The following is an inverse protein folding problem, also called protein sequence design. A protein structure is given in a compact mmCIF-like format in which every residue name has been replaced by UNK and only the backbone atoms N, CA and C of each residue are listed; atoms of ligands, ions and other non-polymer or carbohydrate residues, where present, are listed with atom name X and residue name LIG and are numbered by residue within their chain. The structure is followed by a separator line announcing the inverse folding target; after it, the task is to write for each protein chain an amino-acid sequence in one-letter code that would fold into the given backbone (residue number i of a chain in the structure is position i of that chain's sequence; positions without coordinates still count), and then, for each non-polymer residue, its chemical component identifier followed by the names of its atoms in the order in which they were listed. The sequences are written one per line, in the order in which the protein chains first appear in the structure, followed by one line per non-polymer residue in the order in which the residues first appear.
data_IF_164777400309
#
_entry.id   IF_164777400309
#
_cell.length_a   1.000
_cell.length_b   1.000
_cell.length_c   1.000
_cell.angle_alpha   90.00
_cell.angle_beta   90.00
_cell.angle_gamma   90.00
#
_symmetry.space_group_name_H-M   'P 1'
#
loop_
_entity.id
_entity.type
_entity.pdbx_description
1 polymer ?
#
# COMPACT_ATOMS: atom_id res chain seq x y z
N UNK A 1 -19.08 -9.27 35.90
CA UNK A 1 -17.32 -9.51 34.77
C UNK A 1 -16.77 -9.90 36.25
N UNK A 2 -15.89 -8.69 36.54
CA UNK A 2 -14.97 -9.26 38.00
C UNK A 2 -15.47 -10.97 38.68
N UNK A 3 -16.55 -10.93 39.01
CA UNK A 3 -16.95 -12.50 39.95
C UNK A 3 -17.36 -13.35 38.82
N UNK A 4 -17.35 -13.46 37.34
CA UNK A 4 -17.09 -14.04 36.59
C UNK A 4 -15.74 -14.84 36.73
N UNK A 5 -14.70 -14.02 36.31
CA UNK A 5 -13.51 -14.20 36.19
C UNK A 5 -13.05 -14.98 37.68
N UNK A 6 -13.45 -14.42 38.76
CA UNK A 6 -13.29 -14.95 40.02
C UNK A 6 -13.92 -16.25 40.03
N UNK A 7 -15.42 -16.74 39.65
CA UNK A 7 -15.63 -18.21 39.41
C UNK A 7 -14.96 -19.04 38.30
N UNK A 8 -14.64 -18.73 37.15
CA UNK A 8 -13.20 -19.55 36.53
C UNK A 8 -11.67 -20.18 37.25
N UNK A 9 -11.61 -18.75 38.16
CA UNK A 9 -10.32 -19.20 39.06
C UNK A 9 -11.15 -20.31 39.96
N UNK A 10 -11.56 -19.88 40.63
CA UNK A 10 -12.10 -20.61 41.40
C UNK A 10 -12.32 -22.44 40.86
N UNK A 11 -13.30 -22.33 39.62
CA UNK A 11 -13.47 -23.39 39.13
C UNK A 11 -11.61 -24.15 38.59
N UNK A 12 -11.26 -23.14 37.87
CA UNK A 12 -9.65 -24.07 37.51
C UNK A 12 -9.10 -24.53 38.61
N UNK A 13 -8.80 -23.93 40.10
CA UNK A 13 -8.42 -24.21 41.10
C UNK A 13 -9.02 -25.48 42.01
N UNK A 14 -10.34 -26.02 41.78
CA UNK A 14 -11.42 -27.08 41.70
C UNK A 14 -10.74 -28.40 41.11
N UNK A 15 -10.09 -28.33 39.85
CA UNK A 15 -9.81 -28.94 39.09
C UNK A 15 -8.24 -29.50 39.22
N UNK A 16 -7.70 -28.29 39.37
CA UNK A 16 -6.22 -28.32 39.92
C UNK A 16 -6.29 -29.54 41.04
N UNK A 17 -7.01 -28.91 41.88
CA UNK A 17 -6.60 -29.92 43.31
C UNK A 17 -7.02 -31.60 42.88
N UNK A 18 -8.08 -31.69 42.06
CA UNK A 18 -7.94 -33.30 41.06
C UNK A 18 -6.85 -34.01 40.35
N UNK A 19 -6.42 -32.94 39.95
CA UNK A 19 -5.24 -33.34 39.06
C UNK A 19 -3.95 -33.40 39.60
N UNK A 20 -3.65 -32.05 40.60
CA UNK A 20 -2.35 -32.36 41.42
C UNK A 20 -2.23 -34.12 41.60
N UNK A 21 -3.35 -34.93 42.67
CA UNK A 21 -2.39 -35.90 43.11
C UNK A 21 -2.60 -36.98 41.97
N UNK A 22 -3.37 -36.50 40.89
CA UNK A 22 -2.93 -38.13 39.52
C UNK A 22 -1.69 -37.60 39.48
N UNK A 23 -1.19 -36.70 39.39
CA UNK A 23 0.07 -36.11 38.88
C UNK A 23 1.71 -36.93 39.69
N UNK A 24 1.25 -36.76 41.37
CA UNK A 24 2.01 -37.51 42.03
C UNK A 24 1.71 -38.65 41.69
N UNK A 25 0.90 -39.18 41.63
CA UNK A 25 0.97 -40.79 41.10
C UNK A 25 1.54 -40.90 40.13
N UNK A 26 1.55 -40.22 39.40
CA UNK A 26 2.27 -40.79 37.66
C UNK A 26 3.71 -40.16 37.68
N UNK A 27 3.76 -39.02 38.49
CA UNK A 27 5.46 -39.02 38.77
C UNK A 27 6.03 -39.13 40.49
N UNK A 28 6.59 -40.12 40.78
CA UNK A 28 6.64 -40.17 42.48
C UNK A 28 7.77 -39.46 42.97
N UNK A 29 8.36 -39.54 41.70
CA UNK A 29 9.70 -38.59 42.40
C UNK A 29 9.74 -36.80 42.64
N UNK A 30 10.11 -36.35 43.46
CA UNK A 30 9.96 -34.96 43.76
C UNK A 30 10.88 -34.24 43.58
N UNK A 31 12.01 -34.83 42.95
CA UNK A 31 13.22 -34.14 41.61
C UNK A 31 11.87 -33.42 40.90
N UNK A 32 11.35 -33.89 40.32
CA UNK A 32 10.28 -34.08 38.89
C UNK A 32 9.61 -32.94 39.25
N UNK A 33 8.79 -32.54 40.41
CA UNK A 33 7.91 -31.73 41.04
C UNK A 33 8.93 -30.21 40.90
N UNK A 34 9.87 -30.57 41.83
CA UNK A 34 10.66 -29.28 42.15
C UNK A 34 11.32 -28.45 41.02
N UNK A 35 11.89 -29.74 40.06
CA UNK A 35 12.13 -29.08 38.89
C UNK A 35 11.15 -27.65 37.98
N UNK A 36 10.04 -28.80 38.10
CA UNK A 36 8.80 -27.79 37.46
C UNK A 36 8.69 -26.42 37.69
N UNK A 37 8.96 -26.35 39.35
CA UNK A 37 8.68 -25.50 40.22
C UNK A 37 10.12 -23.97 40.48
N UNK A 38 11.00 -24.87 40.27
CA UNK A 38 12.22 -24.07 40.21
C UNK A 38 12.25 -23.02 38.40
N UNK A 39 12.12 -23.98 37.56
CA UNK A 39 11.59 -23.65 36.24
C UNK A 39 10.56 -22.58 36.49
N UNK A 40 9.86 -22.51 37.00
CA UNK A 40 8.94 -21.57 37.14
C UNK A 40 9.01 -20.37 37.99
N UNK A 41 10.37 -20.35 38.58
CA UNK A 41 10.91 -19.31 39.33
C UNK A 41 11.91 -18.00 38.54
N UNK A 42 12.72 -19.52 37.56
CA UNK A 42 13.56 -18.04 36.94
C UNK A 42 13.08 -17.25 36.37
N UNK A 43 14.26 -16.58 37.05
CA UNK A 43 13.88 -14.50 36.65
C UNK A 43 14.65 -14.14 34.84
N UNK A 44 14.61 -13.51 34.67
CA UNK A 44 15.71 -12.56 33.30
C UNK A 44 16.17 -11.85 33.93
N UNK A 45 17.44 -11.35 33.70
CA UNK A 45 18.15 -10.07 34.46
C UNK A 45 18.04 -8.93 33.38
N UNK A 46 17.14 -8.03 33.16
CA UNK A 46 17.21 -7.02 32.69
C UNK A 46 17.92 -5.70 33.41
N UNK A 47 18.71 -5.05 32.26
CA UNK A 47 19.42 -4.18 32.14
C UNK A 47 18.65 -2.76 32.19
N UNK A 48 19.22 -1.38 32.70
CA UNK A 48 18.26 -0.16 31.92
C UNK A 48 18.39 0.04 31.11
N UNK A 49 19.90 -0.18 30.06
CA UNK A 49 20.20 -0.51 29.10
C UNK A 49 18.51 -1.41 27.64
N UNK A 50 17.73 -2.23 28.82
CA UNK A 50 16.95 -2.96 27.91
C UNK A 50 16.35 -1.89 27.14
N UNK A 51 15.94 -0.80 27.67
CA UNK A 51 14.87 0.09 27.09
C UNK A 51 15.01 0.77 25.65
N UNK A 52 17.04 0.98 25.52
CA UNK A 52 18.06 1.53 24.62
C UNK A 52 17.79 0.36 23.74
N UNK A 53 17.89 -0.28 23.69
CA UNK A 53 18.34 -1.91 22.77
C UNK A 53 16.58 -1.57 21.84
N UNK A 54 15.63 -1.70 22.71
CA UNK A 54 14.14 -1.67 22.31
C UNK A 54 14.18 -0.51 21.10
N UNK A 55 14.54 0.17 21.49
CA UNK A 55 14.40 1.67 20.89
C UNK A 55 15.33 1.74 19.61
N UNK A 56 16.72 1.20 19.89
CA UNK A 56 17.82 0.86 18.51
C UNK A 56 16.97 -0.21 18.00
N UNK A 57 16.30 -1.12 18.30
CA UNK A 57 15.73 -1.88 16.93
C UNK A 57 14.43 -1.45 16.67
N UNK A 58 13.97 -0.85 17.47
CA UNK A 58 12.46 -0.24 16.47
C UNK A 58 12.72 0.94 15.43
N UNK A 59 14.13 1.86 15.49
CA UNK A 59 14.40 2.45 14.90
C UNK A 59 15.15 1.98 13.01
N UNK A 60 15.65 1.01 13.92
CA UNK A 60 16.45 -0.14 12.98
C UNK A 60 15.51 -0.79 11.95
N UNK A 61 14.72 -1.03 12.74
CA UNK A 61 13.34 -1.91 11.74
C UNK A 61 12.55 -0.78 10.60
N UNK A 62 12.20 0.93 11.35
CA UNK A 62 11.84 1.39 10.71
C UNK A 62 12.43 1.96 9.46
N UNK A 63 13.78 1.85 9.44
CA UNK A 63 14.92 2.73 8.72
C UNK A 63 14.78 1.36 7.76
N UNK A 64 14.63 -0.07 7.64
CA UNK A 64 14.95 -0.87 6.73
C UNK A 64 13.00 -1.41 5.85
N UNK A 65 12.19 -0.44 6.72
CA UNK A 65 10.73 -0.81 6.33
C UNK A 65 11.03 -0.05 5.81
N UNK A 66 11.68 1.69 5.57
CA UNK A 66 11.04 2.79 4.74
C UNK A 66 12.28 2.65 3.58
N UNK A 67 13.44 1.95 4.13
CA UNK A 67 14.24 1.66 2.59
C UNK A 67 13.49 0.49 1.58
N UNK A 68 12.91 -0.69 2.33
CA UNK A 68 12.11 -1.55 1.35
C UNK A 68 11.06 -0.64 0.37
N UNK A 69 10.54 0.12 1.49
CA UNK A 69 9.04 0.74 0.78
C UNK A 69 9.68 2.01 -0.46
N UNK A 70 10.54 2.64 -0.19
CA UNK A 70 11.47 3.44 -1.05
C UNK A 70 11.86 2.35 -2.44
N UNK A 71 12.25 1.54 -1.89
CA UNK A 71 12.94 0.14 -3.31
C UNK A 71 11.31 -0.37 -4.35
N UNK A 72 10.56 -0.46 -3.13
CA UNK A 72 9.18 -0.68 -3.82
C UNK A 72 8.39 0.48 -4.59
N UNK A 73 8.53 1.30 -3.95
CA UNK A 73 7.95 3.08 -4.89
C UNK A 73 8.68 3.28 -5.97
N UNK A 74 9.98 2.95 -6.16
CA UNK A 74 11.13 2.83 -7.26
C UNK A 74 10.41 1.89 -8.33
N UNK A 75 10.35 0.58 -8.08
CA UNK A 75 9.86 -0.64 -9.30
C UNK A 75 9.01 -0.40 -9.52
N UNK A 76 7.64 0.28 -8.72
CA UNK A 76 6.33 1.06 -9.29
C UNK A 76 6.43 1.52 -10.00
N UNK A 77 7.21 2.90 -10.15
CA UNK A 77 7.79 3.88 -10.87
C UNK A 77 7.97 3.44 -12.59
N UNK A 78 9.16 2.56 -12.44
CA UNK A 78 9.78 1.90 -13.46
C UNK A 78 8.40 0.97 -14.11
N UNK A 79 8.01 0.34 -13.53
CA UNK A 79 6.35 -0.42 -14.29
C UNK A 79 5.80 0.22 -14.94
N UNK A 80 5.25 1.41 -14.21
CA UNK A 80 4.36 2.33 -15.11
C UNK A 80 4.99 2.99 -16.12
N UNK A 81 7.03 2.59 -16.53
CA UNK A 81 7.38 3.37 -17.80
C UNK A 81 6.86 2.33 -19.02
N UNK A 82 6.27 0.53 -18.94
CA UNK A 82 5.58 0.44 -19.30
C UNK A 82 4.59 0.24 -20.17
N UNK A 83 4.07 1.25 -20.07
CA UNK A 83 2.03 1.54 -20.21
C UNK A 83 2.83 2.27 -21.68
N UNK A 84 4.35 3.25 -22.25
CA UNK A 84 4.16 4.06 -23.15
C UNK A 84 4.13 3.15 -24.54
N UNK A 85 5.31 2.45 -24.40
CA UNK A 85 4.85 1.04 -25.51
C UNK A 85 4.03 0.08 -25.64
N UNK A 86 3.08 -0.18 -24.44
CA UNK A 86 2.60 -1.54 -24.54
C UNK A 86 3.26 -2.62 -23.91
N UNK A 87 4.56 -2.38 -23.51
CA UNK A 87 5.72 -3.62 -23.40
C UNK A 87 5.03 -4.68 -22.18
N UNK A 88 4.15 -3.98 -21.37
CA UNK A 88 3.69 -4.47 -20.18
C UNK A 88 2.50 -5.66 -20.82
N UNK A 89 2.55 -5.87 -22.07
CA UNK A 89 1.76 -7.28 -22.32
C UNK A 89 2.89 -8.65 -22.49
N UNK A 90 3.69 -7.70 -23.08
CA UNK A 90 5.14 -8.95 -23.01
C UNK A 90 5.79 -9.01 -21.99
N UNK A 91 5.64 -8.44 -20.45
CA UNK A 91 6.39 -8.53 -19.69
C UNK A 91 5.56 -9.65 -18.33
N UNK A 92 6.60 -10.34 -18.16
CA UNK A 92 5.67 -11.55 -17.50
C UNK A 92 5.20 -11.72 -16.13
N UNK A 93 5.52 -10.91 -15.47
CA UNK A 93 5.26 -10.49 -14.40
C UNK A 93 3.50 -9.24 -14.24
N UNK A 94 3.54 -8.62 -15.21
CA UNK A 94 2.50 -7.66 -15.08
C UNK A 94 1.61 -7.81 -16.33
N UNK A 95 1.77 -8.41 -17.32
CA UNK A 95 0.38 -8.92 -18.20
C UNK A 95 -0.43 -9.08 -17.95
N UNK A 96 -1.28 -9.53 -16.67
CA UNK A 96 -2.08 -9.61 -16.10
C UNK A 96 -2.69 -8.38 -15.08
N UNK A 97 -1.97 -7.51 -14.79
CA UNK A 97 -2.46 -6.20 -14.47
C UNK A 97 -3.51 -5.48 -14.43
N UNK A 98 -4.50 -4.74 -13.92
CA UNK A 98 -5.31 -3.39 -14.63
C UNK A 98 -4.50 -2.39 -14.91
N UNK A 99 -4.50 -2.25 -16.54
CA UNK A 99 -3.21 -1.42 -17.24
C UNK A 99 -4.52 -0.07 -17.69
N UNK A 100 -5.64 -0.36 -17.15
CA UNK A 100 -6.77 0.74 -18.19
C UNK A 100 -6.40 2.36 -17.09
N UNK A 101 -6.44 2.89 -18.17
CA UNK A 101 -6.14 4.41 -18.14
C UNK A 101 -7.60 5.38 -17.76
N UNK A 102 -7.77 6.15 -16.66
CA UNK A 102 -8.85 6.64 -16.92
C UNK A 102 -8.73 8.29 -18.17
N UNK A 103 -10.26 7.89 -18.87
CA UNK A 103 -10.31 9.11 -19.87
C UNK A 103 -10.51 10.04 -19.06
N UNK A 104 -10.05 11.38 -19.68
CA UNK A 104 -10.47 12.99 -19.27
C UNK A 104 -11.47 13.41 -19.82
N UNK A 105 -12.76 13.21 -19.02
CA UNK A 105 -13.81 14.59 -19.47
C UNK A 105 -13.06 15.88 -19.42
N UNK A 106 -13.19 16.22 -20.76
CA UNK A 106 -13.72 17.32 -20.74
C UNK A 106 -14.48 18.51 -20.52
N UNK A 107 -14.81 19.64 -19.70
CA UNK A 107 -15.88 20.36 -19.77
C UNK A 107 -16.80 20.80 -21.72
N UNK A 108 -17.25 20.35 -21.80
CA UNK A 108 -17.92 20.95 -22.87
C UNK A 108 -18.09 22.61 -23.12
N UNK A 109 -16.98 22.99 -24.54
CA UNK A 109 -17.07 24.46 -24.43
C UNK A 109 -18.73 25.23 -24.35
N UNK A 110 -18.72 26.27 -23.72
CA UNK A 110 -20.22 26.92 -23.20
C UNK A 110 -20.15 27.79 -24.28
N UNK A 111 -20.61 27.30 -25.49
CA UNK A 111 -21.01 27.92 -26.98
C UNK A 111 -21.71 29.48 -26.29
N UNK A 112 -21.24 30.26 -25.78
CA UNK A 112 -22.20 31.55 -25.38
C UNK A 112 -22.93 31.93 -26.45
N UNK A 113 -24.30 31.49 -26.24
CA UNK A 113 -25.54 31.86 -26.75
C UNK A 113 -25.53 33.36 -25.85
N UNK A 114 -25.43 34.53 -26.46
CA UNK A 114 -25.38 36.03 -26.06
C UNK A 114 -27.12 35.91 -25.50
N UNK A 115 -27.16 35.70 -24.32
CA UNK A 115 -28.68 36.15 -23.80
C UNK A 115 -28.37 37.39 -22.95
N UNK A 116 -28.46 38.40 -22.90
CA UNK A 116 -28.61 39.63 -22.30
C UNK A 116 -29.49 38.85 -20.87
N UNK A 117 -28.85 39.22 -19.76
CA UNK A 117 -29.39 39.87 -18.23
C UNK A 117 -28.64 39.73 -16.99
N UNK A 118 -28.35 41.17 -16.83
CA UNK A 118 -27.35 42.04 -15.22
C UNK A 118 -27.65 40.46 -14.14
N UNK A 119 -26.79 41.46 -13.72
CA UNK A 119 -25.73 41.13 -11.78
C UNK A 119 -27.05 40.51 -11.63
N UNK A 120 -26.87 39.27 -10.63
CA UNK A 120 -26.96 39.54 -9.31
C UNK A 120 -25.61 38.56 -8.33
N UNK A 121 -24.89 38.97 -7.60
CA UNK A 121 -24.09 38.21 -6.53
C UNK A 121 -23.84 36.63 -6.53
N UNK A 122 -22.94 36.43 -6.48
CA UNK A 122 -22.43 34.45 -5.93
C UNK A 122 -21.29 34.90 -5.06
N UNK A 123 -21.54 34.52 -3.98
CA UNK A 123 -20.56 34.73 -2.69
C UNK A 123 -19.80 33.75 -2.66
N UNK A 124 -18.34 33.96 -3.03
CA UNK A 124 -16.89 33.41 -2.66
C UNK A 124 -16.69 32.88 -1.30
N UNK A 125 -16.89 31.90 -0.90
CA UNK A 125 -16.33 31.69 0.22
C UNK A 125 -14.87 31.39 0.74
N UNK A 126 -14.12 32.30 1.32
CA UNK A 126 -13.02 32.75 1.74
C UNK A 126 -13.12 31.53 2.84
N UNK A 127 -11.90 30.54 2.60
CA UNK A 127 -11.25 30.01 3.76
C UNK A 127 -9.73 29.93 3.23
N UNK A 128 -9.11 30.87 3.33
CA UNK A 128 -7.20 30.91 3.56
C UNK A 128 -7.38 32.23 4.69
N UNK A 129 -7.51 31.91 6.28
CA UNK A 129 -6.55 32.83 7.17
C UNK A 129 -5.46 32.93 6.98
N UNK A 130 -5.04 34.08 6.13
CA UNK A 130 -4.05 34.62 6.23
C UNK A 130 -4.59 35.85 7.54
N UNK A 131 -3.62 35.29 8.91
CA UNK A 131 -3.30 36.41 9.87
C UNK A 131 -2.76 37.85 9.12
N UNK A 132 -3.00 38.98 9.98
CA UNK A 132 -2.29 40.08 10.07
C UNK A 132 -2.39 41.20 9.11
N UNK A 133 -3.81 42.40 9.46
CA UNK A 133 -2.76 43.52 9.54
C UNK A 133 -3.05 44.46 8.46
N UNK A 134 -3.69 45.28 8.13
CA UNK A 134 -3.74 46.20 7.62
C UNK A 134 -2.42 47.12 7.21
N UNK A 135 -2.38 46.91 5.38
CA UNK A 135 -1.68 48.09 4.87
C UNK A 135 -1.73 47.58 3.78
N UNK A 136 -2.47 48.75 3.07
CA UNK A 136 -2.66 49.29 1.41
C UNK A 136 -1.22 49.43 0.88
N UNK A 137 -0.50 47.96 0.22
CA UNK A 137 0.39 48.16 -0.33
C UNK A 137 0.53 47.25 -1.93
N UNK A 138 -0.84 47.60 -2.59
CA UNK A 138 -1.65 47.14 -4.05
C UNK A 138 0.18 47.32 -4.52
N UNK A 139 1.29 46.75 -4.87
CA UNK A 139 2.70 47.18 -5.09
C UNK A 139 1.99 46.98 -6.76
N UNK A 140 2.94 47.90 -7.70
CA UNK A 140 2.37 48.16 -9.11
C UNK A 140 2.84 46.76 -9.49
N UNK A 141 3.66 46.19 -9.10
CA UNK A 141 4.10 44.80 -9.61
C UNK A 141 3.32 43.67 -9.47
N UNK A 142 2.60 43.74 -8.69
CA UNK A 142 1.06 42.88 -7.82
C UNK A 142 0.21 42.65 -8.98
N UNK A 143 -0.31 43.60 -9.84
CA UNK A 143 -1.26 44.50 -10.67
C UNK A 143 -0.65 43.56 -11.94
N UNK A 144 0.62 44.22 -12.21
CA UNK A 144 1.40 43.86 -13.41
C UNK A 144 1.13 41.90 -13.56
N UNK A 145 1.80 41.25 -12.50
CA UNK A 145 1.95 39.78 -12.48
C UNK A 145 0.16 39.54 -13.00
N UNK A 146 -1.28 40.03 -11.84
CA UNK A 146 -1.97 39.71 -12.48
C UNK A 146 -2.37 39.85 -14.30
N UNK A 147 -2.15 40.90 -14.12
CA UNK A 147 -2.02 41.09 -15.89
C UNK A 147 -1.64 40.37 -16.71
N UNK A 148 -0.29 39.65 -16.75
CA UNK A 148 0.31 38.75 -17.03
C UNK A 148 -0.07 37.34 -17.01
N UNK A 149 -0.83 37.08 -15.75
CA UNK A 149 -1.51 35.64 -15.60
C UNK A 149 -3.03 35.73 -15.78
N UNK A 150 -3.22 36.92 -16.46
CA UNK A 150 -5.08 36.82 -16.90
C UNK A 150 -5.29 35.48 -17.43
N UNK A 151 -4.85 35.26 -18.61
CA UNK A 151 -4.93 34.27 -19.81
C UNK A 151 -5.04 32.86 -19.13
N UNK A 152 -3.87 32.65 -18.16
CA UNK A 152 -3.59 31.10 -17.20
C UNK A 152 -4.96 31.00 -16.10
N UNK A 153 -5.66 31.98 -15.88
CA UNK A 153 -6.33 31.95 -14.64
C UNK A 153 -7.91 32.47 -15.85
N UNK A 154 -8.15 32.66 -16.58
CA UNK A 154 -9.20 32.28 -18.04
C UNK A 154 -9.10 30.44 -18.45
N UNK A 155 -7.99 30.26 -18.34
CA UNK A 155 -7.74 28.69 -19.08
C UNK A 155 -7.87 27.66 -18.22
N UNK A 156 -8.63 28.26 -16.49
CA UNK A 156 -9.30 27.37 -15.82
C UNK A 156 -10.52 26.79 -16.04
N UNK A 157 -11.25 27.41 -16.77
CA UNK A 157 -12.09 27.22 -17.62
C UNK A 157 -12.36 25.93 -18.61
N UNK A 158 -10.57 26.06 -19.27
CA UNK A 158 -10.86 24.54 -19.60
C UNK A 158 -11.04 22.89 -18.94
N UNK A 159 -10.38 23.25 -17.89
CA UNK A 159 -10.18 22.50 -17.08
C UNK A 159 -11.10 21.14 -16.70
N UNK A 160 -11.05 19.84 -16.57
CA UNK A 160 -12.15 18.96 -16.24
C UNK A 160 -13.06 19.27 -15.52
N UNK A 161 -14.21 18.28 -15.89
CA UNK A 161 -15.74 18.93 -14.93
C UNK A 161 -15.10 18.23 -13.23
N UNK A 162 -14.32 17.33 -13.27
CA UNK A 162 -13.95 16.20 -12.01
C UNK A 162 -12.41 16.55 -12.22
N UNK A 163 -11.40 16.36 -11.68
CA UNK A 163 -9.79 16.34 -11.34
C UNK A 163 -10.15 14.86 -11.11
N UNK A 164 -9.34 13.71 -11.87
CA UNK A 164 -8.91 12.46 -11.73
C UNK A 164 -7.74 12.75 -10.48
N UNK A 165 -7.87 11.43 -9.76
CA UNK A 165 -6.47 11.40 -9.40
C UNK A 165 -5.67 10.53 -10.49
N UNK A 166 -4.69 11.18 -10.55
CA UNK A 166 -3.33 11.00 -11.17
C UNK A 166 -3.55 10.54 -12.52
N UNK A 167 -4.50 11.48 -13.87
CA UNK A 167 -4.37 10.83 -15.23
C UNK A 167 -3.36 10.63 -15.38
N UNK A 168 -3.70 9.46 -16.73
CA UNK A 168 -2.74 9.22 -17.28
C UNK A 168 -1.80 7.91 -16.69
N UNK A 169 -2.06 7.66 -15.02
CA UNK A 169 -1.38 6.18 -14.64
C UNK A 169 -2.43 5.42 -15.10
N UNK A 170 -1.69 4.07 -14.58
CA UNK A 170 -2.95 2.72 -14.67
C UNK A 170 -3.36 2.58 -13.25
N UNK A 171 -4.35 1.87 -13.84
CA UNK A 171 -5.64 1.81 -12.63
C UNK A 171 -4.69 1.33 -11.26
N UNK A 172 -4.15 0.04 -11.27
CA UNK A 172 -3.18 -0.49 -10.15
C UNK A 172 -2.50 0.24 -9.25
N UNK A 173 -1.79 1.04 -10.65
CA UNK A 173 -0.99 2.13 -9.42
C UNK A 173 -1.39 3.32 -9.22
N UNK A 174 -2.46 4.00 -9.56
CA UNK A 174 -3.49 4.49 -8.20
C UNK A 174 -4.22 4.05 -7.01
N UNK A 175 -3.93 3.02 -7.09
CA UNK A 175 -4.42 2.59 -6.24
C UNK A 175 -3.37 2.19 -4.77
N UNK A 176 -2.33 2.45 -5.19
CA UNK A 176 -1.63 2.42 -4.15
C UNK A 176 -1.32 3.60 -4.05
N UNK A 177 -1.22 4.96 -4.50
CA UNK A 177 -1.42 6.56 -4.12
C UNK A 177 -2.44 6.78 -3.40
N UNK A 178 -2.05 7.56 -2.24
CA UNK A 178 -2.79 8.30 -1.38
C UNK A 178 -3.48 9.33 -1.97
N UNK A 179 -5.01 9.41 -1.83
CA UNK A 179 -5.92 10.27 -2.17
C UNK A 179 -5.40 11.74 -1.91
N UNK A 180 -5.28 12.75 -2.73
CA UNK A 180 -4.65 14.44 -2.52
C UNK A 180 -5.51 14.94 -1.49
N UNK A 181 -6.74 14.20 -1.10
CA UNK A 181 -7.58 14.90 0.50
C UNK A 181 -7.44 14.19 1.51
N UNK A 182 -6.55 13.23 1.45
CA UNK A 182 -5.46 12.69 2.85
C UNK A 182 -4.67 13.60 3.53
N UNK A 183 -4.68 13.74 4.77
CA UNK A 183 -3.58 14.20 5.51
C UNK A 183 -2.15 13.85 5.25
N UNK A 184 -2.30 12.44 5.22
CA UNK A 184 -0.93 11.91 4.83
C UNK A 184 -0.74 11.41 3.62
N UNK A 185 -0.87 12.74 2.26
CA UNK A 185 -0.62 12.88 1.25
C UNK A 185 0.79 13.02 0.71
N UNK A 186 1.76 12.09 0.46
CA UNK A 186 2.94 12.02 -0.21
C UNK A 186 2.76 11.40 -1.62
N UNK A 187 3.62 12.43 -2.49
CA UNK A 187 4.09 12.19 -3.97
C UNK A 187 4.78 10.68 -4.03
N UNK A 188 4.42 10.20 -4.75
CA UNK A 188 4.42 8.48 -4.75
C UNK A 188 3.36 7.44 -4.31
N UNK A 189 3.64 6.11 -4.76
CA UNK A 189 3.34 5.09 -4.38
C UNK A 189 3.20 4.98 -3.10
N UNK A 190 2.51 5.24 -1.67
CA UNK A 190 3.13 5.30 -0.51
C UNK A 190 2.26 4.14 0.17
N UNK A 191 1.21 3.84 -0.75
CA UNK A 191 0.83 2.52 0.64
C UNK A 191 1.56 1.28 0.00
N UNK A 192 2.28 0.85 -0.49
CA UNK A 192 2.75 0.32 -0.95
C UNK A 192 3.25 -0.49 0.62
N UNK A 193 3.34 -2.00 -0.02
CA UNK A 193 4.03 -3.04 1.47
C UNK A 193 4.46 -4.34 0.82
N UNK A 194 5.06 -4.86 1.40
CA UNK A 194 5.71 -6.46 1.24
C UNK A 194 4.47 -7.15 1.15
N UNK A 195 3.04 -6.98 1.71
CA UNK A 195 2.40 -8.17 2.15
C UNK A 195 1.68 -7.81 0.98
N UNK A 196 1.50 -7.15 0.19
CA UNK A 196 0.20 -6.70 -1.12
C UNK A 196 0.66 -7.91 -2.12
N UNK A 197 -0.39 -8.69 -2.42
CA UNK A 197 -0.42 -9.13 -3.95
C UNK A 197 0.77 -8.54 -5.09
N UNK A 198 0.43 -7.55 -5.52
CA UNK A 198 1.55 -6.75 -6.06
C UNK A 198 3.09 -6.80 -6.28
N UNK A 199 4.01 -6.39 -4.67
CA UNK A 199 5.20 -6.90 -4.62
C UNK A 199 5.58 -8.07 -5.08
N UNK A 200 5.98 -9.61 -4.73
CA UNK A 200 5.94 -10.33 -5.88
C UNK A 200 6.13 -9.99 -6.77
N UNK A 201 5.30 -9.63 -7.33
CA UNK A 201 5.25 -9.04 -9.38
C UNK A 201 6.68 -8.09 -9.33
N UNK A 202 6.65 -7.01 -8.88
CA UNK A 202 7.54 -6.20 -8.55
C UNK A 202 8.76 -6.21 -8.35
N UNK A 203 9.26 -7.02 -7.26
CA UNK A 203 10.44 -7.84 -7.16
C UNK A 203 10.92 -8.67 -8.07
N UNK A 204 10.32 -8.97 -9.09
CA UNK A 204 10.22 -9.95 -9.91
C UNK A 204 10.56 -11.35 -9.71
N UNK A 205 9.59 -12.14 -8.61
CA UNK A 205 10.24 -12.91 -7.75
C UNK A 205 9.93 -14.37 -8.58
N UNK A 206 11.30 -15.02 -8.23
CA UNK A 206 10.98 -16.66 -9.09
C UNK A 206 10.93 -17.62 -8.16
N UNK A 207 10.67 -18.61 -8.55
CA UNK A 207 10.95 -20.18 -7.52
C UNK A 207 11.44 -20.96 -8.58
N UNK A 208 12.69 -21.57 -8.13
CA UNK A 208 12.78 -22.82 -8.68
C UNK A 208 13.38 -22.10 -10.53
N UNK A 209 13.88 -20.55 -10.55
CA UNK A 209 13.81 -20.10 -12.15
C UNK A 209 12.59 -19.77 -12.86
N UNK A 210 11.50 -20.53 -12.22
CA UNK A 210 10.41 -19.91 -12.43
C UNK A 210 9.57 -18.58 -12.27
N UNK A 211 8.83 -17.81 -12.68
CA UNK A 211 8.60 -16.32 -12.38
C UNK A 211 6.86 -16.85 -11.56
N UNK A 212 6.78 -16.20 -10.57
CA UNK A 212 5.70 -16.39 -9.62
C UNK A 212 4.17 -15.95 -10.04
N UNK A 213 3.11 -16.45 -10.20
CA UNK A 213 2.04 -15.82 -10.63
C UNK A 213 0.76 -16.39 -9.28
N UNK A 214 0.19 -14.98 -9.26
CA UNK A 214 -0.74 -15.76 -8.55
C UNK A 214 -2.62 -15.49 -8.88
N UNK A 215 -3.33 -16.63 -8.97
CA UNK A 215 -4.33 -16.46 -9.23
C UNK A 215 -5.51 -16.90 -8.54
N UNK A 216 -6.49 -16.10 -8.81
CA UNK A 216 -7.85 -15.99 -7.50
C UNK A 216 -8.43 -17.60 -7.75
N UNK A 217 -8.78 -17.74 -5.81
CA UNK A 217 -8.87 -18.73 -5.36
C UNK A 217 -7.81 -20.04 -5.52
N UNK A 218 -6.99 -20.07 -6.28
CA UNK A 218 -5.56 -21.16 -6.33
C UNK A 218 -4.68 -20.46 -5.36
N UNK A 219 -4.48 -19.10 -4.93
CA UNK A 219 -3.16 -19.05 -4.69
C UNK A 219 -2.18 -18.68 -5.65
N UNK A 220 -0.86 -18.79 -4.80
CA UNK A 220 0.20 -18.71 -5.54
C UNK A 220 0.88 -19.71 -6.47
N UNK A 221 0.78 -20.01 -7.74
CA UNK A 221 1.84 -20.65 -8.20
C UNK A 221 2.62 -19.85 -8.95
N UNK A 222 3.11 -20.87 -10.04
CA UNK A 222 4.46 -20.57 -10.90
C UNK A 222 4.37 -20.51 -12.43
N UNK A 223 4.72 -19.80 -13.50
CA UNK A 223 4.37 -20.31 -14.50
C UNK A 223 5.62 -21.44 -15.14
N UNK A 224 4.75 -22.41 -15.75
CA UNK A 224 5.74 -23.28 -16.51
C UNK A 224 5.82 -23.34 -18.07
N UNK A 225 6.39 -23.13 -19.10
CA UNK A 225 5.95 -23.39 -20.39
C UNK A 225 5.50 -24.57 -20.99
N UNK A 226 4.53 -25.43 -19.59
CA UNK A 226 3.97 -26.38 -20.52
C UNK A 226 2.01 -26.53 -20.65
N UNK A 227 2.04 -26.73 -21.91
CA UNK A 227 0.49 -26.80 -21.57
C UNK A 227 -0.02 -28.00 -21.11
N UNK A 228 -1.13 -27.56 -20.28
CA UNK A 228 -1.92 -28.56 -19.41
C UNK A 228 -3.31 -28.64 -19.96
N UNK A 229 -3.90 -29.91 -19.89
CA UNK A 229 -5.20 -29.78 -19.91
C UNK A 229 -6.46 -29.16 -19.13
N UNK A 230 -5.60 -28.16 -18.03
CA UNK A 230 -6.44 -27.34 -16.81
C UNK A 230 -7.04 -26.05 -17.26
N UNK A 231 -8.69 -25.92 -17.87
CA UNK A 231 -8.68 -24.72 -17.89
C UNK A 231 -8.32 -23.63 -16.94
N UNK A 232 -7.38 -22.71 -17.08
CA UNK A 232 -7.87 -21.35 -16.60
C UNK A 232 -8.22 -20.39 -17.39
N UNK A 233 -8.54 -19.54 -16.61
CA UNK A 233 -9.08 -18.14 -17.69
C UNK A 233 -7.76 -17.40 -17.49
N UNK A 234 -7.61 -17.05 -18.85
CA UNK A 234 -7.09 -16.03 -18.88
C UNK A 234 -5.68 -16.58 -19.80
N UNK A 235 -5.89 -17.82 -19.69
CA UNK A 235 -4.72 -18.65 -19.99
C UNK A 235 -4.12 -18.30 -21.55
N UNK A 236 -4.73 -17.52 -22.42
CA UNK A 236 -4.45 -17.53 -23.55
C UNK A 236 -3.29 -16.20 -23.43
N UNK A 237 -3.41 -14.96 -22.91
CA UNK A 237 -3.07 -13.89 -23.02
C UNK A 237 -1.15 -13.85 -22.18
N UNK A 238 -1.10 -15.50 -21.77
CA UNK A 238 0.40 -15.53 -21.58
C UNK A 238 1.31 -15.07 -22.16
N UNK A 239 2.45 -14.82 -21.65
CA UNK A 239 3.46 -14.65 -23.41
C UNK A 239 4.52 -15.67 -23.27
N UNK A 240 4.01 -16.31 -24.08
CA UNK A 240 4.78 -18.07 -23.83
C UNK A 240 6.28 -17.77 -24.62
N UNK A 241 6.18 -16.85 -25.66
CA UNK A 241 7.91 -16.95 -26.13
C UNK A 241 8.33 -16.87 -25.20
N UNK A 242 8.13 -15.32 -24.34
CA UNK A 242 9.15 -14.57 -23.39
C UNK A 242 9.29 -15.68 -22.46
N UNK A 243 8.34 -16.31 -21.94
CA UNK A 243 8.61 -17.20 -20.93
C UNK A 243 9.94 -18.56 -21.35
N UNK A 244 9.40 -18.84 -22.44
CA UNK A 244 10.60 -20.07 -23.35
C UNK A 244 11.49 -18.84 -22.71
N UNK A 245 12.14 -18.21 -23.23
CA UNK A 245 13.16 -17.37 -23.42
C UNK A 245 14.51 -17.26 -22.22
N UNK A 246 13.19 -16.89 -21.25
CA UNK A 246 13.87 -16.87 -19.70
C UNK A 246 13.85 -17.88 -19.03
N UNK A 247 13.19 -18.90 -19.39
CA UNK A 247 13.60 -20.17 -18.57
C UNK A 247 15.21 -20.73 -19.53
N UNK A 248 15.21 -20.10 -20.97
CA UNK A 248 16.51 -21.00 -21.50
C UNK A 248 17.59 -19.74 -21.10
N UNK A 249 17.46 -19.02 -21.07
CA UNK A 249 18.53 -17.87 -20.03
C UNK A 249 18.58 -18.43 -18.73
N UNK A 250 17.70 -19.11 -18.30
CA UNK A 250 18.05 -19.48 -16.77
C UNK A 250 18.57 -20.81 -16.73
N UNK A 251 19.14 -21.72 -17.42
CA UNK A 251 19.13 -23.38 -17.27
C UNK A 251 20.85 -23.05 -18.04
N UNK A 252 21.22 -21.84 -18.85
CA UNK A 252 22.63 -22.27 -19.23
C UNK A 252 23.40 -21.32 -18.06
#
# INVERSE_FOLDING_TARGET
LMTYCANDVIATHRVLCKLFPMYLSRFPHPVSLAGVLELGLTYLPVNSNWNQYIKDCDETYSDLDGEAKLILSQLAEQACQLLHNEEYKKHLWFWDQDWHVRNLALKKKVTKKVKNKNESKISIATDIQTANGDTQDESSEYKQLQNKFKDLIEMKSLLPVRTPHLPGYPAWYTKLCPKLSSLDWGAGPQLISTGMQIAPKLLSLTWKSMPLHYVQGHGWGMLVPFKTDIELDNSEDVPLEQLVLHCQNVQS
#
